data_IF_864594856847
#
_entry.id   IF_864594856847
#
_cell.length_a   1.000
_cell.length_b   1.000
_cell.length_c   1.000
_cell.angle_alpha   90.00
_cell.angle_beta   90.00
_cell.angle_gamma   90.00
#
_symmetry.space_group_name_H-M   'P 1'
#
loop_
_entity.id
_entity.type
_entity.pdbx_description
1 polymer ?
#
# COMPACT_ATOMS: atom_id res chain seq x y z
N UNK A 1 -26.64 -4.70 18.49
CA UNK A 1 -26.71 -3.86 17.26
C UNK A 1 -25.76 -2.51 17.16
N UNK A 2 -24.14 -2.91 17.59
CA UNK A 2 -23.37 -1.88 17.40
C UNK A 2 -22.34 -2.07 17.19
N UNK A 3 -22.07 -2.98 16.19
CA UNK A 3 -20.93 -3.74 15.15
C UNK A 3 -20.79 -3.00 14.13
N UNK A 4 -21.40 -2.36 13.48
CA UNK A 4 -21.91 -1.70 11.83
C UNK A 4 -21.05 -0.41 12.01
N UNK A 5 -21.28 0.70 12.92
CA UNK A 5 -20.80 2.26 12.94
C UNK A 5 -18.85 2.00 13.09
N UNK A 6 -18.39 1.12 13.82
CA UNK A 6 -17.16 1.06 14.32
C UNK A 6 -16.27 0.33 13.33
N UNK A 7 -16.63 -0.49 12.48
CA UNK A 7 -16.29 -1.26 11.36
C UNK A 7 -16.04 -0.32 10.49
N UNK A 8 -17.00 0.75 10.06
CA UNK A 8 -16.85 2.31 8.77
C UNK A 8 -15.58 3.15 9.30
N UNK A 9 -16.01 3.58 10.46
CA UNK A 9 -15.36 4.30 12.01
C UNK A 9 -13.76 3.69 11.17
N UNK A 10 -13.30 2.55 11.66
CA UNK A 10 -12.07 1.74 11.46
C UNK A 10 -11.43 1.62 9.97
N UNK A 11 -12.31 1.18 8.73
CA UNK A 11 -12.29 1.43 7.61
C UNK A 11 -11.40 3.21 7.34
N UNK A 12 -12.36 4.05 7.69
CA UNK A 12 -11.63 5.65 7.02
C UNK A 12 -10.35 5.82 7.89
N UNK A 13 -10.55 5.67 9.66
CA UNK A 13 -8.79 5.73 10.24
C UNK A 13 -7.73 4.98 9.89
N UNK A 14 -8.13 3.65 8.99
CA UNK A 14 -7.09 3.24 8.14
C UNK A 14 -6.68 3.31 6.97
N UNK A 15 -7.63 4.20 6.29
CA UNK A 15 -7.36 4.79 5.13
C UNK A 15 -6.94 6.68 5.37
N UNK A 16 -6.94 7.16 6.67
CA UNK A 16 -6.27 8.09 6.78
C UNK A 16 -5.01 7.95 7.13
N UNK A 17 -4.39 7.08 7.55
CA UNK A 17 -2.90 6.63 7.89
C UNK A 17 -2.56 6.07 6.78
N UNK A 18 -2.73 5.76 6.38
CA UNK A 18 -2.40 4.73 4.98
C UNK A 18 -1.90 6.36 4.09
N UNK A 19 -3.05 7.25 4.09
CA UNK A 19 -2.86 8.58 3.03
C UNK A 19 -1.42 9.20 3.66
N UNK A 20 -1.48 8.99 4.87
CA UNK A 20 -0.46 10.00 5.53
C UNK A 20 0.98 9.72 5.47
N UNK A 21 0.69 8.51 5.14
CA UNK A 21 2.42 7.68 5.12
C UNK A 21 2.79 7.42 3.84
N UNK A 22 1.77 6.29 3.04
CA UNK A 22 2.03 5.55 2.22
C UNK A 22 2.50 6.10 0.70
N UNK A 23 1.95 7.83 0.48
CA UNK A 23 2.78 8.63 -0.41
C UNK A 23 2.32 9.60 -0.30
N UNK A 24 3.79 9.74 0.05
CA UNK A 24 3.88 11.73 0.60
C UNK A 24 3.78 12.36 -0.50
N UNK A 25 3.68 13.71 -0.10
CA UNK A 25 3.74 14.90 -1.38
C UNK A 25 5.20 14.97 -2.01
N UNK A 26 5.87 14.53 -1.61
CA UNK A 26 7.24 14.70 -2.34
C UNK A 26 7.38 13.40 -2.79
N UNK A 27 6.87 12.28 -3.29
CA UNK A 27 6.88 11.17 -4.00
C UNK A 27 6.49 11.68 -5.03
N UNK A 28 4.96 12.33 -5.18
CA UNK A 28 4.09 12.37 -6.18
C UNK A 28 4.78 13.77 -6.54
N UNK A 29 5.49 14.97 -6.31
CA UNK A 29 6.33 15.72 -6.86
C UNK A 29 7.10 15.21 -7.78
N UNK A 30 8.00 14.19 -6.91
CA UNK A 30 9.17 13.77 -7.66
C UNK A 30 8.67 12.94 -8.71
N UNK A 31 8.04 11.91 -8.72
CA UNK A 31 7.43 10.95 -9.70
C UNK A 31 6.58 11.85 -11.06
N UNK A 32 6.26 12.98 -10.38
CA UNK A 32 5.22 13.41 -11.53
C UNK A 32 6.05 14.72 -12.48
N UNK A 33 7.40 15.32 -11.85
CA UNK A 33 8.44 15.72 -12.50
C UNK A 33 8.79 15.10 -13.63
N UNK A 34 9.69 13.50 -12.93
CA UNK A 34 10.00 12.71 -13.95
C UNK A 34 8.88 12.21 -15.12
N UNK A 35 7.99 12.01 -14.65
CA UNK A 35 7.21 11.19 -15.36
C UNK A 35 6.67 12.40 -16.85
N UNK A 36 6.99 14.02 -16.32
CA UNK A 36 6.51 14.99 -17.57
C UNK A 36 7.24 15.09 -18.34
N UNK A 37 8.85 14.93 -18.11
CA UNK A 37 9.75 14.82 -19.04
C UNK A 37 10.05 13.52 -19.80
N UNK A 38 8.89 12.54 -19.52
CA UNK A 38 9.06 11.11 -20.15
C UNK A 38 9.93 10.32 -19.63
N UNK A 39 10.45 10.60 -18.38
CA UNK A 39 11.57 9.81 -17.53
C UNK A 39 10.71 8.68 -17.01
N UNK A 40 9.75 7.54 -17.37
CA UNK A 40 9.37 6.63 -16.74
C UNK A 40 10.44 6.24 -15.83
N UNK A 41 11.30 5.88 -16.04
CA UNK A 41 12.46 4.78 -15.29
C UNK A 41 12.71 5.68 -13.73
N UNK A 42 12.62 6.83 -14.14
CA UNK A 42 13.20 7.63 -13.16
C UNK A 42 11.72 8.10 -12.38
N UNK A 43 10.83 8.19 -12.54
CA UNK A 43 9.27 8.54 -12.12
C UNK A 43 9.01 7.10 -11.34
N UNK A 44 9.38 5.26 -11.83
CA UNK A 44 9.50 4.73 -11.12
C UNK A 44 10.47 4.59 -9.59
N UNK A 45 11.33 5.02 -9.83
CA UNK A 45 12.56 4.86 -8.64
C UNK A 45 11.81 6.29 -7.60
N UNK A 46 11.55 6.92 -8.17
CA UNK A 46 10.91 8.16 -7.65
C UNK A 46 9.52 7.74 -6.31
N UNK A 47 8.64 6.76 -6.74
CA UNK A 47 7.64 5.81 -6.69
C UNK A 47 8.07 4.50 -5.59
N UNK A 48 9.08 4.31 -5.39
CA UNK A 48 9.70 3.22 -5.26
C UNK A 48 9.54 1.85 -5.67
N UNK A 49 9.19 1.76 -7.02
CA UNK A 49 9.00 0.52 -8.02
C UNK A 49 10.56 0.66 -8.84
N UNK A 50 10.60 -0.38 -8.84
CA UNK A 50 12.14 -0.96 -9.07
C UNK A 50 11.73 -1.87 -10.78
N UNK A 51 12.39 -1.78 -11.42
CA UNK A 51 11.48 -1.79 -13.38
C UNK A 51 12.68 -3.39 -13.66
N UNK A 52 11.91 -4.22 -13.53
CA UNK A 52 12.32 -5.59 -13.26
C UNK A 52 11.83 -6.24 -15.09
N UNK A 53 12.32 -5.42 -15.53
CA UNK A 53 11.43 -5.12 -17.38
C UNK A 53 12.79 -4.84 -18.41
N UNK A 54 13.38 -5.26 -19.57
CA UNK A 54 13.97 -5.23 -20.09
C UNK A 54 13.44 -4.92 -21.76
N UNK A 55 13.28 -3.62 -21.96
CA UNK A 55 12.40 -3.58 -23.19
C UNK A 55 13.01 -4.44 -24.62
N UNK A 56 14.27 -4.23 -24.27
CA UNK A 56 15.34 -5.38 -25.64
C UNK A 56 15.40 -6.24 -25.81
N UNK A 57 15.08 -7.14 -24.77
CA UNK A 57 14.75 -8.36 -24.33
C UNK A 57 13.03 -8.96 -24.71
N UNK A 58 12.02 -7.84 -24.30
CA UNK A 58 10.75 -7.84 -24.74
C UNK A 58 10.58 -7.79 -26.20
N UNK A 59 11.52 -6.75 -27.00
CA UNK A 59 11.55 -6.76 -28.14
C UNK A 59 11.93 -8.04 -28.93
N UNK A 60 12.82 -8.64 -28.27
CA UNK A 60 13.29 -9.98 -29.05
C UNK A 60 12.42 -10.86 -28.83
N UNK A 61 11.83 -11.18 -27.63
CA UNK A 61 10.87 -12.37 -27.31
C UNK A 61 9.42 -12.00 -28.14
N UNK A 62 8.81 -10.98 -28.35
CA UNK A 62 7.61 -10.92 -28.71
C UNK A 62 7.87 -9.71 -29.59
N UNK A 63 8.70 -9.22 -30.25
CA UNK A 63 8.64 -8.50 -31.78
C UNK A 63 8.44 -6.95 -31.48
N UNK A 64 8.91 -6.02 -32.27
CA UNK A 64 9.79 -4.90 -32.02
C UNK A 64 7.73 -4.42 -31.81
N UNK A 65 6.39 -4.34 -32.34
CA UNK A 65 5.13 -3.59 -32.23
C UNK A 65 4.90 -3.68 -30.86
N UNK A 66 4.82 -5.01 -30.15
CA UNK A 66 4.71 -5.57 -28.69
C UNK A 66 5.58 -4.71 -27.80
N UNK A 67 7.15 -4.13 -27.94
CA UNK A 67 7.89 -3.50 -27.00
C UNK A 67 7.53 -2.05 -27.71
N UNK A 68 7.18 -1.83 -28.62
CA UNK A 68 6.42 0.11 -28.82
C UNK A 68 5.28 0.46 -27.59
N UNK A 69 3.95 -0.70 -28.31
CA UNK A 69 3.18 -0.26 -27.03
C UNK A 69 3.43 -0.67 -25.58
N UNK A 70 4.43 -1.53 -25.32
CA UNK A 70 4.48 -1.47 -23.90
C UNK A 70 4.93 -0.16 -23.54
N UNK A 71 6.32 0.25 -23.93
CA UNK A 71 6.76 1.51 -24.14
C UNK A 71 6.19 2.56 -23.79
N UNK A 72 5.11 2.53 -24.66
CA UNK A 72 3.89 3.57 -24.60
C UNK A 72 3.02 4.07 -23.23
N UNK A 73 2.59 2.31 -23.13
CA UNK A 73 1.83 2.36 -21.51
C UNK A 73 2.83 2.65 -20.31
N UNK A 74 4.44 2.75 -20.68
CA UNK A 74 5.41 2.97 -19.45
C UNK A 74 5.42 4.16 -19.17
N UNK A 75 5.25 4.59 -20.60
CA UNK A 75 5.09 6.71 -20.68
C UNK A 75 3.97 7.15 -19.97
N UNK A 76 2.74 6.61 -19.69
CA UNK A 76 1.98 6.59 -19.32
C UNK A 76 1.48 6.22 -18.06
N UNK A 77 2.63 5.23 -17.27
CA UNK A 77 2.57 5.26 -15.82
C UNK A 77 2.67 6.38 -15.00
N UNK A 78 1.90 6.02 -14.27
CA UNK A 78 1.75 6.90 -12.52
C UNK A 78 2.24 5.90 -12.08
N UNK A 79 3.45 6.15 -11.33
CA UNK A 79 3.89 4.92 -10.23
C UNK A 79 3.66 4.74 -9.08
N UNK A 80 3.75 6.66 -8.65
CA UNK A 80 2.90 7.27 -7.39
C UNK A 80 1.52 6.59 -6.66
N UNK A 81 0.69 7.06 -8.18
CA UNK A 81 -0.88 6.55 -7.97
C UNK A 81 -0.65 4.86 -8.15
N UNK A 82 -0.25 4.13 -8.95
CA UNK A 82 -0.01 2.87 -8.76
C UNK A 82 -0.01 2.45 -7.25
N UNK A 83 1.03 2.81 -6.45
CA UNK A 83 1.63 2.98 -5.58
C UNK A 83 0.39 2.82 -4.24
N UNK A 84 -0.48 4.13 -4.63
CA UNK A 84 -1.39 4.28 -3.65
C UNK A 84 -2.50 3.21 -3.68
N UNK A 85 -3.18 2.96 -4.90
CA UNK A 85 -3.92 1.87 -5.24
C UNK A 85 -4.00 -0.01 -5.25
N UNK A 86 -2.09 0.04 -5.03
CA UNK A 86 -1.87 -1.33 -4.61
C UNK A 86 -2.62 -1.81 -3.43
N UNK A 87 -2.85 -3.26 -3.56
CA UNK A 87 -3.54 -3.59 -2.35
C UNK A 87 -3.01 -3.84 -0.53
N UNK A 88 -3.42 -3.57 0.17
CA UNK A 88 -3.04 -3.11 1.16
C UNK A 88 -3.64 -3.91 2.35
N UNK A 89 -2.63 -4.27 3.67
CA UNK A 89 -3.37 -5.07 4.96
C UNK A 89 -3.52 -4.29 6.18
N UNK A 90 -4.53 -4.61 6.58
CA UNK A 90 -4.53 -4.04 8.23
C UNK A 90 -4.02 -4.69 9.40
N UNK A 91 -3.81 -3.79 10.42
CA UNK A 91 -4.02 -2.77 10.70
C UNK A 91 -3.16 -1.17 10.34
N UNK A 92 -1.72 -1.94 9.79
CA UNK A 92 -0.93 -0.68 9.35
C UNK A 92 -1.07 -0.16 8.27
N UNK A 93 -1.74 -0.88 6.99
CA UNK A 93 -2.02 -0.02 5.93
C UNK A 93 -0.52 -0.11 5.17
N UNK A 94 0.09 -1.60 5.05
CA UNK A 94 1.16 -1.74 4.31
C UNK A 94 0.85 -2.32 2.71
N UNK A 95 1.57 -2.59 2.11
CA UNK A 95 1.13 -3.20 1.08
C UNK A 95 1.02 -5.22 1.12
N UNK A 96 0.10 -5.22 0.42
CA UNK A 96 -0.27 -6.86 0.70
C UNK A 96 1.33 -7.60 0.10
N UNK A 97 2.05 -8.32 1.17
CA UNK A 97 3.43 -9.39 0.43
C UNK A 97 2.94 -10.04 -0.38
N UNK A 98 3.92 -10.65 -1.23
CA UNK A 98 3.86 -11.75 -2.26
C UNK A 98 2.76 -11.84 -3.40
N UNK A 99 2.46 -10.13 -3.63
CA UNK A 99 1.05 -10.33 -4.81
C UNK A 99 1.94 -10.19 -5.88
N UNK A 100 1.23 -10.66 -6.97
CA UNK A 100 1.25 -10.08 -8.47
C UNK A 100 0.19 -9.89 -8.81
N UNK A 101 0.10 -8.28 -9.34
CA UNK A 101 -1.33 -7.56 -9.80
C UNK A 101 -1.01 -7.29 -11.34
N UNK A 102 -2.15 -7.89 -12.07
CA UNK A 102 -2.35 -7.71 -13.56
C UNK A 102 -2.08 -6.16 -14.10
N UNK A 103 -1.52 -5.27 -14.50
CA UNK A 103 -1.79 -3.67 -14.86
C UNK A 103 -2.39 -4.08 -16.58
N UNK A 104 -1.70 -4.62 -17.30
CA UNK A 104 -1.97 -4.65 -18.52
C UNK A 104 -1.88 -5.44 -19.56
N UNK A 105 -2.71 -6.01 -20.26
CA UNK A 105 -2.65 -7.58 -21.28
C UNK A 105 -2.08 -7.48 -22.47
N UNK A 106 -1.91 -7.89 -23.18
CA UNK A 106 -1.04 -7.69 -24.45
C UNK A 106 -1.29 -9.47 -25.14
N UNK A 107 -1.33 -9.08 -26.72
CA UNK A 107 -1.84 -10.26 -27.50
C UNK A 107 -0.39 -10.06 -28.07
N UNK A 108 0.67 -10.53 -28.37
CA UNK A 108 1.72 -10.39 -29.23
C UNK A 108 1.21 -10.91 -30.65
N UNK A 109 0.75 -10.63 -31.99
CA UNK A 109 0.67 -10.89 -32.61
C UNK A 109 2.31 -11.97 -33.79
N UNK A 110 1.61 -13.27 -34.40
CA UNK A 110 2.67 -13.95 -35.17
C UNK A 110 3.80 -14.41 -34.68
N UNK A 111 3.98 -15.07 -33.54
CA UNK A 111 4.76 -16.38 -33.76
C UNK A 111 3.49 -17.72 -33.34
N UNK A 112 3.93 -18.92 -33.83
CA UNK A 112 2.54 -19.87 -33.22
C UNK A 112 2.33 -20.01 -32.02
N UNK A 113 1.81 -20.02 -30.97
CA UNK A 113 1.25 -20.65 -30.09
C UNK A 113 1.53 -19.84 -28.76
N UNK A 114 1.93 -18.16 -29.09
CA UNK A 114 2.75 -17.23 -27.72
C UNK A 114 1.51 -17.02 -27.06
N UNK A 115 1.34 -17.63 -26.08
CA UNK A 115 0.13 -16.94 -25.02
C UNK A 115 0.28 -15.44 -24.60
N UNK A 116 -0.79 -14.95 -23.68
CA UNK A 116 -0.96 -13.66 -23.38
C UNK A 116 0.24 -13.26 -22.39
N UNK A 117 0.32 -11.97 -22.85
CA UNK A 117 1.57 -11.27 -22.37
C UNK A 117 1.19 -10.15 -21.30
N UNK A 118 1.77 -10.37 -19.94
CA UNK A 118 0.94 -9.15 -19.35
C UNK A 118 1.69 -8.69 -18.25
N UNK A 119 1.77 -7.15 -18.61
CA UNK A 119 2.44 -6.48 -17.58
C UNK A 119 2.29 -6.02 -15.90
N UNK A 120 2.78 -6.74 -15.30
CA UNK A 120 2.36 -6.99 -14.19
C UNK A 120 3.37 -6.44 -12.98
N UNK A 121 2.87 -5.88 -11.61
CA UNK A 121 3.42 -5.10 -10.34
C UNK A 121 3.14 -6.17 -9.36
N UNK A 122 4.71 -6.61 -8.40
CA UNK A 122 4.67 -6.98 -7.79
C UNK A 122 5.13 -7.10 -6.48
N UNK A 123 4.55 -7.09 -5.25
CA UNK A 123 5.38 -6.90 -4.25
C UNK A 123 6.19 -8.45 -3.49
N UNK A 124 7.66 -8.19 -3.02
CA UNK A 124 8.11 -9.13 -1.99
C UNK A 124 7.81 -9.65 -1.14
N UNK A 125 7.68 -11.12 -0.57
CA UNK A 125 7.61 -11.94 0.46
C UNK A 125 7.82 -11.20 1.62
N UNK A 126 6.75 -11.13 2.85
CA UNK A 126 6.64 -10.77 4.07
C UNK A 126 7.74 -10.46 4.39
N UNK A 127 8.86 -11.34 4.34
CA UNK A 127 10.24 -11.51 4.97
C UNK A 127 11.09 -10.18 4.10
N UNK A 128 11.37 -9.51 3.53
CA UNK A 128 11.62 -8.92 2.37
C UNK A 128 10.67 -7.98 1.91
N UNK A 129 9.99 -7.67 2.78
CA UNK A 129 9.21 -6.13 2.06
C UNK A 129 9.12 -4.82 3.01
N UNK A 130 10.58 -4.93 3.37
CA UNK A 130 11.24 -3.19 3.49
C UNK A 130 10.99 -2.08 2.49
N UNK A 131 10.86 -1.01 3.34
CA UNK A 131 10.60 0.29 2.13
C UNK A 131 9.15 0.14 1.63
N UNK A 132 8.69 -0.93 1.28
CA UNK A 132 7.65 -1.01 0.27
C UNK A 132 7.57 -0.99 -1.03
N UNK A 133 8.61 -1.84 -1.40
CA UNK A 133 9.11 -2.02 -2.86
C UNK A 133 7.60 -2.80 -3.55
N UNK A 134 7.43 -2.15 -4.94
CA UNK A 134 6.57 -2.78 -6.30
C UNK A 134 7.90 -3.29 -7.06
N UNK A 135 7.81 -4.23 -7.78
CA UNK A 135 8.64 -4.90 -8.39
C UNK A 135 7.73 -4.48 -10.57
N UNK A 136 8.31 -3.83 -11.22
CA UNK A 136 7.52 -3.92 -12.67
C UNK A 136 8.47 -4.89 -13.50
N UNK A 137 7.37 -6.13 -13.82
CA UNK A 137 7.61 -6.98 -14.99
C UNK A 137 6.81 -7.37 -15.87
N UNK A 138 7.38 -8.38 -16.69
CA UNK A 138 6.61 -8.90 -18.15
C UNK A 138 5.53 -10.43 -17.09
N UNK A 139 5.18 -11.02 -17.39
CA UNK A 139 4.91 -12.19 -16.90
C UNK A 139 3.95 -13.21 -18.55
N UNK A 140 4.80 -13.98 -19.18
CA UNK A 140 4.12 -14.42 -20.50
C UNK A 140 3.31 -15.98 -20.69
N UNK A 141 3.03 -16.37 -18.72
CA UNK A 141 2.91 -17.46 -18.81
C UNK A 141 3.21 -18.82 -18.96
N UNK A 142 4.77 -19.16 -19.31
CA UNK A 142 5.75 -19.44 -19.34
C UNK A 142 6.16 -19.68 -17.82
N UNK A 143 6.58 -21.50 -17.44
CA UNK A 143 7.02 -21.35 -15.86
C UNK A 143 8.41 -20.98 -16.21
N UNK A 144 9.33 -20.34 -16.49
CA UNK A 144 10.47 -19.95 -16.58
C UNK A 144 10.68 -18.91 -15.57
N UNK A 145 11.12 -19.94 -14.37
CA UNK A 145 12.22 -18.85 -13.82
C UNK A 145 11.18 -18.78 -12.23
N UNK A 146 11.52 -19.55 -11.35
CA UNK A 146 11.43 -19.18 -9.65
C UNK A 146 12.26 -17.83 -9.66
N UNK A 147 11.98 -16.74 -10.19
CA UNK A 147 12.13 -15.58 -9.56
C UNK A 147 11.75 -15.37 -8.16
N UNK A 148 12.79 -14.64 -7.15
CA UNK A 148 12.38 -14.22 -5.77
C UNK A 148 10.74 -14.38 -5.71
N UNK A 149 10.02 -13.99 -6.09
CA UNK A 149 8.65 -13.87 -5.97
C UNK A 149 7.69 -14.67 -5.57
N UNK A 150 6.98 -15.17 -4.46
CA UNK A 150 6.84 -16.49 -4.11
C UNK A 150 5.36 -16.71 -4.45
N UNK A 151 4.84 -15.99 -5.35
CA UNK A 151 3.25 -15.96 -6.53
C UNK A 151 3.62 -15.72 -7.92
N UNK A 152 3.55 -16.43 -8.55
CA UNK A 152 4.20 -16.54 -10.03
C UNK A 152 2.72 -15.79 -10.94
N UNK A 153 1.98 -16.27 -10.71
CA UNK A 153 0.69 -15.81 -10.72
C UNK A 153 0.32 -14.66 -10.83
N UNK A 154 -0.63 -13.98 -11.72
CA UNK A 154 -1.50 -12.90 -11.42
C UNK A 154 -2.73 -13.59 -10.70
N UNK A 155 -2.78 -12.31 -9.42
CA UNK A 155 -3.69 -12.92 -8.81
C UNK A 155 -5.38 -12.66 -9.30
N UNK A 156 -6.37 -13.50 -9.52
CA UNK A 156 -8.09 -13.40 -9.92
C UNK A 156 -8.47 -12.38 -9.90
N UNK A 157 -8.34 -11.66 -8.05
CA UNK A 157 -9.19 -10.77 -7.19
C UNK A 157 -8.15 -9.54 -7.61
N UNK A 158 -7.28 -9.30 -7.75
CA UNK A 158 -6.40 -7.89 -8.01
C UNK A 158 -5.47 -7.90 -9.19
N UNK A 159 -6.86 -7.63 -10.49
CA UNK A 159 -7.19 -6.74 -11.94
C UNK A 159 -7.15 -5.42 -11.89
N UNK A 160 -5.83 -5.05 -12.13
CA UNK A 160 -5.50 -3.39 -12.26
C UNK A 160 -5.39 -3.20 -14.06
N UNK A 161 -5.64 -4.29 -14.77
CA UNK A 161 -5.40 -4.45 -16.25
C UNK A 161 -7.30 -4.11 -16.58
N UNK A 162 -8.36 -4.23 -15.88
CA UNK A 162 -9.44 -4.12 -15.94
C UNK A 162 -10.02 -2.38 -15.02
N UNK A 163 -8.51 -1.50 -14.24
CA UNK A 163 -8.91 -0.65 -13.50
C UNK A 163 -7.74 -0.01 -14.13
N UNK A 164 -6.79 0.78 -15.14
CA UNK A 164 -6.28 1.38 -15.80
C UNK A 164 -6.45 2.63 -15.37
N UNK A 165 -7.42 3.31 -14.89
CA UNK A 165 -7.53 4.14 -14.17
C UNK A 165 -7.12 4.75 -13.16
N UNK A 166 -6.53 3.71 -12.49
CA UNK A 166 -5.74 3.99 -11.21
C UNK A 166 -4.43 4.27 -11.27
N UNK A 167 -3.65 3.96 -12.46
CA UNK A 167 -2.19 3.91 -12.43
C UNK A 167 -2.17 4.64 -13.87
N UNK A 168 -2.49 4.44 -15.11
CA UNK A 168 -2.64 5.28 -16.17
C UNK A 168 -2.86 6.52 -16.49
N UNK A 169 -2.47 7.49 -16.70
CA UNK A 169 -2.58 9.03 -16.73
C UNK A 169 -3.54 9.20 -17.70
N UNK A 170 -3.60 8.43 -18.81
CA UNK A 170 -4.42 8.35 -20.07
C UNK A 170 -6.04 8.11 -19.57
N UNK A 171 -5.97 7.46 -18.62
CA UNK A 171 -7.20 6.86 -17.96
C UNK A 171 -8.00 7.38 -16.91
N UNK A 172 -7.28 8.54 -16.29
CA UNK A 172 -7.38 8.87 -15.32
C UNK A 172 -8.93 9.33 -14.89
N UNK A 173 -9.76 10.14 -16.00
CA UNK A 173 -10.87 10.66 -16.20
C UNK A 173 -11.90 9.47 -15.93
N UNK A 174 -11.91 8.83 -16.45
CA UNK A 174 -12.60 6.95 -15.95
C UNK A 174 -12.62 7.14 -14.42
N UNK A 175 -11.69 7.37 -13.46
CA UNK A 175 -11.92 7.39 -11.95
C UNK A 175 -13.40 7.74 -11.58
N UNK A 176 -13.94 9.07 -12.34
CA UNK A 176 -15.50 9.94 -11.38
C UNK A 176 -15.99 9.17 -11.90
N UNK A 177 -16.33 8.23 -13.18
CA UNK A 177 -17.45 7.53 -13.63
C UNK A 177 -17.10 5.78 -12.80
N UNK A 178 -15.58 5.96 -12.68
CA UNK A 178 -15.64 4.12 -11.96
C UNK A 178 -15.46 4.20 -10.72
N UNK A 179 -15.61 5.48 -9.98
CA UNK A 179 -15.75 4.92 -8.24
C UNK A 179 -16.88 5.68 -7.84
N UNK A 180 -18.41 6.04 -8.53
CA UNK A 180 -19.51 6.31 -8.69
C UNK A 180 -19.39 7.83 -8.18
N UNK A 181 -18.27 8.43 -8.19
CA UNK A 181 -18.24 10.35 -8.15
C UNK A 181 -20.08 11.00 -8.58
N UNK A 182 -20.03 10.41 -9.54
CA UNK A 182 -21.15 10.84 -10.41
C UNK A 182 -22.54 10.47 -9.76
N UNK A 183 -22.73 9.97 -8.93
CA UNK A 183 -23.51 9.39 -8.55
C UNK A 183 -24.10 9.86 -6.78
N UNK A 184 -25.25 10.52 -6.66
CA UNK A 184 -25.52 10.75 -4.87
C UNK A 184 -24.49 9.41 -4.18
N UNK A 185 -24.25 10.12 -2.93
CA UNK A 185 -23.33 9.21 -1.99
C UNK A 185 -25.26 8.09 -1.57
N UNK A 186 -24.97 6.83 -1.34
CA UNK A 186 -26.20 6.09 -1.27
C UNK A 186 -26.37 5.85 0.14
N UNK A 187 -27.05 6.83 0.33
CA UNK A 187 -27.52 6.95 1.98
C UNK A 187 -28.50 5.92 1.92
N UNK A 188 -27.70 4.87 2.52
CA UNK A 188 -28.39 3.32 2.68
C UNK A 188 -30.33 3.10 2.08
N UNK A 189 -30.24 2.86 1.22
CA UNK A 189 -31.10 2.52 0.20
C UNK A 189 -30.66 0.76 0.24
N UNK A 190 -31.72 0.04 1.45
CA UNK A 190 -31.41 -1.61 1.37
C UNK A 190 -31.72 -1.47 -0.27
N UNK A 191 -30.51 -2.14 -1.05
CA UNK A 191 -30.59 -2.87 -2.15
C UNK A 191 -31.86 -3.42 -2.02
N UNK A 192 -32.83 -3.47 -3.39
CA UNK A 192 -34.07 -3.44 -2.63
C UNK A 192 -34.32 -4.91 -2.67
N UNK A 193 -32.96 -6.02 -3.17
CA UNK A 193 -33.52 -7.63 -2.98
C UNK A 193 -32.38 -8.07 -1.97
N UNK A 194 -31.70 -7.31 -1.21
CA UNK A 194 -30.97 -8.10 -0.13
C UNK A 194 -31.40 -8.48 1.09
N UNK A 195 -31.07 -10.25 1.21
CA UNK A 195 -31.63 -10.64 2.41
C UNK A 195 -30.67 -10.19 3.03
N UNK A 196 -29.72 -10.18 3.04
CA UNK A 196 -28.30 -9.73 3.93
C UNK A 196 -27.59 -8.58 3.88
N UNK A 197 -27.16 -8.00 5.50
CA UNK A 197 -26.39 -6.64 5.58
C UNK A 197 -25.10 -6.77 5.10
N UNK A 198 -25.01 -5.99 4.17
CA UNK A 198 -23.46 -5.31 3.95
C UNK A 198 -22.83 -4.95 3.87
N UNK A 199 -21.30 -4.99 4.43
CA UNK A 199 -20.67 -3.65 4.79
C UNK A 199 -20.62 -2.30 4.25
N UNK A 200 -20.20 -1.84 5.31
CA UNK A 200 -20.75 -0.09 5.05
C UNK A 200 -19.43 0.22 3.96
N UNK A 201 -19.45 0.84 3.03
CA UNK A 201 -18.16 1.00 2.41
C UNK A 201 -18.32 -0.09 0.86
N UNK A 202 -19.10 -1.13 0.71
CA UNK A 202 -19.25 -1.82 -0.79
C UNK A 202 -19.53 -0.61 -1.65
N UNK A 203 -18.78 -0.86 -2.70
CA UNK A 203 -19.30 -0.02 -3.89
C UNK A 203 -21.10 -0.70 -4.69
N UNK A 204 -22.21 -0.90 -4.01
CA UNK A 204 -23.34 -1.81 -5.10
C UNK A 204 -23.43 -1.00 -5.94
N UNK A 205 -23.53 -0.43 -5.93
CA UNK A 205 -24.48 0.55 -7.27
C UNK A 205 -23.43 0.40 -8.57
N UNK A 206 -22.06 -0.45 -8.72
CA UNK A 206 -21.39 -0.36 -10.07
C UNK A 206 -21.20 -2.04 -10.10
N UNK A 207 -21.04 -2.66 -8.64
CA UNK A 207 -20.90 -4.34 -9.20
C UNK A 207 -21.76 -4.55 -10.48
N UNK A 208 -22.81 -4.64 -10.77
CA UNK A 208 -23.27 -4.64 -12.34
C UNK A 208 -22.54 -4.44 -13.64
N UNK A 209 -21.93 -3.03 -13.68
CA UNK A 209 -21.74 -2.58 -14.97
C UNK A 209 -19.34 -3.25 -14.67
N UNK A 210 -18.81 -3.48 -13.25
CA UNK A 210 -17.93 -3.92 -13.04
C UNK A 210 -17.83 -5.70 -13.31
N UNK A 211 -18.85 -6.49 -13.41
CA UNK A 211 -18.97 -7.59 -13.44
C UNK A 211 -19.40 -8.11 -15.11
N UNK A 212 -19.79 -7.05 -15.96
CA UNK A 212 -20.11 -6.95 -16.83
C UNK A 212 -18.65 -7.07 -17.94
N UNK A 213 -18.32 -5.93 -17.38
CA UNK A 213 -16.41 -5.88 -17.74
C UNK A 213 -15.47 -7.26 -17.66
N UNK A 214 -15.66 -7.42 -16.59
CA UNK A 214 -14.98 -8.84 -16.08
C UNK A 214 -15.62 -10.06 -16.70
N UNK A 215 -16.69 -9.98 -17.04
CA UNK A 215 -17.59 -11.27 -18.00
C UNK A 215 -16.72 -11.09 -19.70
N UNK A 216 -16.61 -10.07 -20.13
CA UNK A 216 -16.46 -9.97 -21.52
C UNK A 216 -14.99 -9.94 -21.13
N UNK A 217 -14.31 -9.95 -20.57
CA UNK A 217 -12.14 -9.94 -20.56
C UNK A 217 -12.51 -11.38 -20.44
N UNK A 218 -12.98 -12.12 -19.37
CA UNK A 218 -13.17 -13.51 -19.52
C UNK A 218 -13.71 -14.09 -20.82
N UNK A 219 -14.14 -13.74 -21.88
CA UNK A 219 -14.40 -14.27 -23.04
C UNK A 219 -16.11 -14.55 -23.24
N UNK A 220 -16.58 -14.10 -21.82
CA UNK A 220 -18.00 -14.57 -21.50
C UNK A 220 -19.09 -13.75 -22.04
N UNK A 221 -20.03 -14.21 -22.26
CA UNK A 221 -21.60 -13.61 -22.90
C UNK A 221 -22.97 -13.25 -21.34
N UNK A 222 -22.45 -13.86 -20.52
CA UNK A 222 -22.69 -13.83 -19.24
C UNK A 222 -22.62 -14.70 -18.04
N UNK A 223 -23.16 -14.77 -17.07
CA UNK A 223 -23.24 -16.02 -15.91
C UNK A 223 -22.86 -14.79 -14.57
N UNK A 224 -22.65 -15.74 -13.83
CA UNK A 224 -22.16 -15.27 -12.24
C UNK A 224 -21.26 -15.31 -12.41
N UNK A 225 -21.17 -13.97 -11.15
CA UNK A 225 -19.53 -13.75 -10.65
C UNK A 225 -19.44 -13.37 -9.23
N UNK A 226 -18.73 -13.82 -8.56
CA UNK A 226 -17.93 -14.15 -7.73
C UNK A 226 -17.77 -12.88 -6.30
N UNK A 227 -18.23 -11.71 -5.79
CA UNK A 227 -17.42 -10.64 -4.81
C UNK A 227 -17.03 -11.35 -3.50
N UNK A 228 -15.79 -11.11 -3.15
CA UNK A 228 -15.18 -10.97 -2.00
C UNK A 228 -15.48 -10.18 -1.04
N UNK A 229 -16.09 -10.05 0.37
CA UNK A 229 -16.32 -8.85 1.20
C UNK A 229 -15.45 -9.41 2.14
N UNK A 230 -14.52 -9.71 2.79
CA UNK A 230 -13.37 -10.35 3.81
C UNK A 230 -13.79 -11.14 4.05
N UNK A 231 -13.04 -11.55 5.75
CA UNK A 231 -13.57 -12.55 6.58
C UNK A 231 -13.98 -14.44 5.97
N UNK A 232 -13.74 -14.73 5.13
CA UNK A 232 -14.02 -15.51 4.38
C UNK A 232 -15.80 -15.78 3.67
N UNK A 233 -16.02 -14.19 3.68
CA UNK A 233 -17.63 -14.27 3.33
C UNK A 233 -17.91 -14.19 1.74
N UNK A 234 -18.65 -14.13 0.91
CA UNK A 234 -18.55 -14.13 -0.66
C UNK A 234 -19.62 -14.49 -1.13
N UNK A 235 -20.17 -13.26 -2.15
CA UNK A 235 -21.52 -13.01 -2.61
C UNK A 235 -21.33 -13.66 -3.91
N UNK A 236 -22.37 -14.12 -4.73
CA UNK A 236 -22.53 -14.47 -5.99
C UNK A 236 -23.75 -13.13 -6.45
N UNK A 237 -23.11 -12.91 -8.26
CA UNK A 237 -23.70 -11.70 -8.23
C UNK A 237 -24.06 -12.28 -9.82
N UNK A 238 -25.58 -12.26 -10.34
CA UNK A 238 -25.74 -12.73 -11.78
C UNK A 238 -26.54 -11.38 -12.25
N UNK A 239 -25.62 -10.66 -13.20
CA UNK A 239 -26.04 -9.50 -13.34
C UNK A 239 -26.99 -9.83 -14.47
N UNK A 240 -27.98 -9.07 -14.68
CA UNK A 240 -29.43 -8.96 -16.01
C UNK A 240 -28.52 -8.72 -17.01
N UNK A 241 -29.55 -9.55 -18.19
CA UNK A 241 -29.19 -9.11 -19.42
C UNK A 241 -28.88 -7.68 -19.74
N UNK A 242 -27.23 -7.60 -20.43
CA UNK A 242 -26.85 -6.51 -20.97
C UNK A 242 -27.60 -5.90 -22.01
N UNK A 243 -27.75 -4.09 -21.46
CA UNK A 243 -29.07 -3.33 -21.80
C UNK A 243 -30.35 -3.66 -21.03
N UNK A 244 -30.67 -4.26 -19.83
CA UNK A 244 -31.39 -3.60 -18.83
C UNK A 244 -30.95 -2.81 -17.85
N UNK A 245 -32.03 -1.85 -17.32
CA UNK A 245 -31.93 -0.74 -16.45
C UNK A 245 -30.28 -0.77 -15.85
N UNK A 246 -29.41 0.24 -15.83
CA UNK A 246 -28.80 0.48 -15.23
C UNK A 246 -28.47 0.66 -13.69
N UNK A 247 -27.94 0.00 -12.56
CA UNK A 247 -28.41 0.13 -11.08
C UNK A 247 -28.82 -1.10 -10.05
N UNK A 248 -28.92 -0.94 -9.06
CA UNK A 248 -28.77 -1.98 -8.27
C UNK A 248 -30.08 -3.11 -8.22
N UNK A 249 -31.05 -2.08 -9.53
CA UNK A 249 -31.84 -3.10 -9.51
C UNK A 249 -31.86 -4.46 -10.89
N UNK A 250 -30.36 -4.23 -11.00
CA UNK A 250 -30.05 -5.23 -12.22
C UNK A 250 -29.77 -6.13 -11.64
N UNK A 251 -29.52 -6.57 -10.51
CA UNK A 251 -28.52 -7.91 -9.72
C UNK A 251 -29.39 -8.68 -8.97
N UNK A 252 -29.06 -9.73 -9.04
CA UNK A 252 -29.78 -10.78 -8.11
C UNK A 252 -28.37 -11.25 -7.40
N UNK A 253 -28.12 -11.44 -6.26
CA UNK A 253 -27.27 -11.65 -5.07
C UNK A 253 -27.74 -12.90 -4.33
N UNK A 254 -26.88 -13.92 -4.40
CA UNK A 254 -26.77 -14.82 -3.29
C UNK A 254 -25.60 -14.86 -2.42
N UNK A 255 -25.83 -15.18 -0.96
CA UNK A 255 -24.97 -15.18 -0.51
C UNK A 255 -24.30 -17.01 -0.21
N UNK A 256 -22.79 -16.90 -0.54
CA UNK A 256 -22.36 -18.37 -0.57
C UNK A 256 -21.30 -18.63 0.35
N UNK A 257 -20.82 -19.14 1.58
CA UNK A 257 -19.74 -19.29 2.43
C UNK A 257 -18.66 -19.99 1.10
N UNK A 258 -17.89 -19.66 1.52
CA UNK A 258 -15.94 -19.56 0.91
C UNK A 258 -16.25 -21.41 0.90
N UNK A 259 -16.22 -22.41 0.13
CA UNK A 259 -16.09 -23.47 0.51
C UNK A 259 -14.47 -23.77 0.48
N UNK A 260 -13.88 -24.81 0.37
CA UNK A 260 -12.32 -24.55 0.81
C UNK A 260 -12.16 -25.97 -0.84
N UNK A 261 -12.56 -25.10 -2.01
CA UNK A 261 -12.63 -25.58 -3.31
C UNK A 261 -13.18 -24.99 -4.68
N UNK A 262 -12.16 -23.85 -4.69
CA UNK A 262 -11.95 -23.06 -5.93
C UNK A 262 -13.53 -23.18 -6.68
N UNK A 263 -14.36 -21.97 -6.54
CA UNK A 263 -15.32 -21.42 -7.24
C UNK A 263 -14.82 -21.18 -9.02
N UNK A 264 -15.25 -21.76 -9.99
CA UNK A 264 -14.85 -21.77 -10.83
C UNK A 264 -15.39 -20.11 -11.91
N UNK A 265 -16.15 -19.72 -10.95
CA UNK A 265 -16.58 -18.38 -11.08
C UNK A 265 -15.74 -17.02 -11.14
N UNK A 266 -15.60 -16.11 -11.95
CA UNK A 266 -14.52 -14.93 -12.15
C UNK A 266 -14.79 -14.49 -10.86
N UNK A 267 -13.70 -13.72 -10.20
CA UNK A 267 -13.85 -12.76 -8.95
C UNK A 267 -14.09 -11.68 -9.32
N UNK A 268 -15.33 -10.56 -9.35
CA UNK A 268 -14.95 -9.22 -9.15
C UNK A 268 -13.50 -8.62 -8.18
N UNK A 269 -13.16 -7.94 -9.42
CA UNK A 269 -11.85 -7.25 -8.84
C UNK A 269 -11.81 -6.03 -7.55
N UNK A 270 -11.02 -6.24 -6.62
CA UNK A 270 -10.75 -5.71 -5.39
C UNK A 270 -11.30 -4.67 -5.20
N UNK A 271 -10.80 -3.67 -6.54
CA UNK A 271 -10.92 -2.57 -6.77
C UNK A 271 -12.51 -1.79 -7.28
N UNK A 272 -13.11 -2.58 -7.80
CA UNK A 272 -14.33 -2.67 -8.00
C UNK A 272 -15.87 -3.16 -6.56
N UNK A 273 -14.46 -3.87 -5.70
CA UNK A 273 -15.51 -4.42 -4.43
C UNK A 273 -16.39 -3.26 -3.29
N UNK A 274 -15.43 -2.55 -3.29
CA UNK A 274 -15.35 -0.97 -2.26
C UNK A 274 -15.29 -0.02 -2.81
N UNK A 275 -15.82 1.03 -2.21
CA UNK A 275 -15.65 2.43 -2.27
C UNK A 275 -14.40 2.92 -2.62
N UNK A 276 -13.91 3.72 -3.48
CA UNK A 276 -12.33 4.53 -3.54
C UNK A 276 -12.22 4.58 -2.01
N UNK A 277 -11.15 4.84 -1.89
CA UNK A 277 -10.63 5.30 -0.64
C UNK A 277 -11.01 6.97 -0.38
N UNK A 278 -10.20 7.72 -1.40
CA UNK A 278 -10.57 8.93 -1.13
C UNK A 278 -11.48 9.40 -1.46
N UNK A 279 -12.67 8.66 -2.39
CA UNK A 279 -13.72 9.08 -2.50
C UNK A 279 -15.23 8.96 -1.31
N UNK A 280 -14.65 7.55 -0.41
CA UNK A 280 -14.65 7.44 0.96
C UNK A 280 -14.49 8.79 1.94
N UNK A 281 -13.13 8.53 1.72
CA UNK A 281 -13.02 9.89 2.70
C UNK A 281 -13.62 11.64 2.18
N UNK A 282 -13.63 11.78 1.21
CA UNK A 282 -14.20 13.36 0.64
C UNK A 282 -15.83 12.86 1.57
N UNK A 283 -16.32 11.95 1.42
CA UNK A 283 -17.63 12.31 1.62
C UNK A 283 -17.59 11.98 3.09
N UNK A 284 -16.89 11.48 3.59
CA UNK A 284 -16.96 11.61 5.36
C UNK A 284 -16.68 12.94 5.91
N UNK A 285 -15.81 13.90 4.71
CA UNK A 285 -15.34 15.22 5.55
C UNK A 285 -14.08 15.42 6.10
N UNK A 286 -13.72 14.03 5.81
CA UNK A 286 -12.43 13.52 6.62
C UNK A 286 -10.98 14.04 6.03
N UNK A 287 -10.98 14.68 4.51
CA UNK A 287 -10.09 15.17 4.01
C UNK A 287 -10.93 16.14 2.89
N UNK A 288 -9.78 17.51 2.59
CA UNK A 288 -10.53 17.82 1.45
C UNK A 288 -9.46 17.77 0.23
N UNK A 289 -9.95 18.25 -1.33
CA UNK A 289 -9.55 17.89 -2.71
C UNK A 289 -7.91 18.07 -2.55
N UNK A 290 -7.78 18.94 -1.77
CA UNK A 290 -6.16 19.60 -1.94
C UNK A 290 -5.23 18.76 -1.38
N UNK A 291 -5.58 17.73 -0.28
CA UNK A 291 -4.74 16.47 0.00
C UNK A 291 -4.84 15.69 -0.91
N UNK A 292 -5.55 15.18 -2.22
CA UNK A 292 -5.91 14.21 -2.85
C UNK A 292 -4.50 14.29 -3.87
N UNK A 293 -4.47 12.83 -4.41
CA UNK A 293 -3.50 12.81 -5.81
C UNK A 293 -3.86 13.91 -6.37
N UNK A 294 -3.21 14.69 -7.14
CA UNK A 294 -3.47 15.76 -8.09
C UNK A 294 -3.92 14.84 -9.51
N UNK A 295 -3.89 13.87 -10.03
CA UNK A 295 -4.79 13.41 -10.93
C UNK A 295 -6.47 12.57 -10.54
N UNK A 296 -5.94 12.09 -9.13
CA UNK A 296 -7.60 11.77 -8.45
C UNK A 296 -8.52 13.29 -8.43
N UNK A 297 -7.71 14.30 -7.77
CA UNK A 297 -8.28 15.52 -7.27
C UNK A 297 -8.96 15.84 -8.60
N UNK A 298 -8.15 16.21 -10.04
CA UNK A 298 -8.68 16.43 -11.10
C UNK A 298 -10.01 15.73 -11.73
N UNK A 299 -10.06 14.17 -11.61
CA UNK A 299 -10.66 13.45 -12.06
C UNK A 299 -12.26 13.63 -10.89
N UNK A 300 -11.94 13.36 -10.03
CA UNK A 300 -12.88 13.75 -8.83
C UNK A 300 -13.86 15.12 -8.85
N UNK A 301 -13.09 15.99 -9.08
CA UNK A 301 -13.40 17.58 -8.95
C UNK A 301 -12.87 18.32 -9.84
N UNK A 302 -13.56 17.97 -11.05
CA UNK A 302 -13.17 18.82 -12.57
C UNK A 302 -13.17 20.66 -12.22
N UNK A 303 -11.99 21.49 -12.48
CA UNK A 303 -11.82 22.43 -12.65
C UNK A 303 -11.25 22.94 -11.04
N UNK A 304 -10.97 21.53 -10.44
CA UNK A 304 -10.11 22.13 -8.88
C UNK A 304 -8.53 22.45 -8.96
N UNK A 305 -8.34 24.09 -8.90
CA UNK A 305 -7.03 24.27 -9.21
C UNK A 305 -6.45 24.18 -7.66
N UNK A 306 -5.75 23.18 -7.62
CA UNK A 306 -4.85 23.16 -6.13
C UNK A 306 -4.37 24.05 -6.01
N UNK A 307 -5.11 24.45 -4.57
CA UNK A 307 -4.22 25.70 -3.30
C UNK A 307 -3.01 25.62 -3.20
N UNK A 308 -2.08 26.24 -3.11
CA UNK A 308 -0.82 25.99 -2.52
C UNK A 308 -1.07 25.66 -0.91
N UNK A 309 -0.73 24.72 -0.28
CA UNK A 309 -0.67 24.29 0.85
C UNK A 309 -0.67 24.66 1.64
N UNK A 310 -1.19 25.53 2.72
CA UNK A 310 -0.65 26.44 3.67
C UNK A 310 0.51 25.24 4.95
N UNK A 311 1.65 25.74 4.82
CA UNK A 311 2.65 25.05 6.05
C UNK A 311 1.67 25.57 7.63
N UNK A 312 1.87 24.06 7.98
CA UNK A 312 1.02 23.65 9.19
C UNK A 312 1.91 24.90 10.14
N UNK A 313 1.62 25.53 11.02
CA UNK A 313 1.95 26.31 12.10
C UNK A 313 2.64 25.33 12.66
N UNK A 314 4.18 25.04 13.27
CA UNK A 314 4.63 24.66 14.12
C UNK A 314 3.58 24.79 15.23
N UNK A 315 3.37 23.74 16.22
CA UNK A 315 2.48 24.50 17.31
C UNK A 315 3.01 24.32 18.31
N UNK A 316 3.42 25.87 18.71
CA UNK A 316 4.91 26.30 19.81
C UNK A 316 4.38 25.19 20.92
N UNK A 317 5.35 24.05 21.23
CA UNK A 317 5.09 23.60 22.38
C UNK A 317 5.74 24.31 23.49
N UNK A 318 4.60 24.67 24.48
CA UNK A 318 5.25 25.33 25.63
C UNK A 318 6.51 24.83 26.18
N UNK A 319 7.62 25.40 26.86
CA UNK A 319 8.96 25.24 27.03
C UNK A 319 8.51 23.81 28.56
N UNK A 320 9.22 23.29 28.71
CA UNK A 320 9.27 21.96 29.53
C UNK A 320 9.79 22.69 30.93
N UNK A 321 9.05 22.19 31.91
CA UNK A 321 9.53 22.42 33.29
C UNK A 321 10.91 21.45 34.04
N UNK A 322 11.66 21.18 34.36
CA UNK A 322 12.45 20.68 35.08
C UNK A 322 13.12 21.12 36.35
N UNK A 323 13.10 20.13 37.49
CA UNK A 323 13.83 21.19 38.75
C UNK A 323 15.01 20.33 38.55
N UNK A 324 16.31 21.10 38.63
CA UNK A 324 17.82 20.91 38.17
C UNK A 324 18.56 22.05 39.68
N UNK A 325 19.00 21.01 40.61
CA UNK A 325 19.89 21.74 41.26
C UNK A 325 19.21 22.86 42.46
N UNK A 326 17.77 22.12 42.96
CA UNK A 326 16.72 23.11 43.69
C UNK A 326 16.12 24.35 43.03
N UNK A 327 16.38 24.45 41.87
CA UNK A 327 15.42 25.26 41.30
C UNK A 327 14.43 24.59 39.46
N UNK A 328 13.64 25.60 39.22
CA UNK A 328 12.81 25.21 38.25
C UNK A 328 13.70 25.53 37.18
N UNK A 329 14.25 24.65 35.80
CA UNK A 329 14.66 25.03 34.76
C UNK A 329 13.63 25.25 33.75
N UNK A 330 13.52 25.09 32.57
CA UNK A 330 13.19 25.49 31.06
C UNK A 330 13.67 24.79 29.97
N UNK A 331 13.11 23.75 29.50
CA UNK A 331 13.76 23.21 28.32
C UNK A 331 12.92 23.79 27.04
N UNK A 332 13.74 24.21 26.04
CA UNK A 332 12.69 24.51 25.09
C UNK A 332 13.24 24.03 23.72
N UNK A 333 12.53 24.24 22.58
CA UNK A 333 13.49 24.00 21.18
C UNK A 333 14.26 25.06 20.49
N UNK A 334 15.41 25.20 20.46
CA UNK A 334 15.97 26.14 19.82
C UNK A 334 16.57 25.71 18.18
N UNK A 335 16.02 26.44 17.49
CA UNK A 335 16.76 25.74 15.83
C UNK A 335 16.64 24.69 15.69
N UNK A 336 15.46 23.68 16.13
CA UNK A 336 15.22 22.19 16.37
C UNK A 336 16.17 21.70 17.17
N UNK A 337 16.38 21.95 18.02
CA UNK A 337 17.52 21.38 18.93
C UNK A 337 16.89 21.39 20.38
N UNK A 338 16.58 20.69 21.61
CA UNK A 338 16.46 20.40 22.92
C UNK A 338 17.50 21.41 23.63
N UNK A 339 17.25 22.41 24.58
CA UNK A 339 18.01 23.58 24.86
C UNK A 339 17.69 23.55 25.88
N UNK A 340 18.83 23.32 27.09
CA UNK A 340 18.19 23.89 28.66
C UNK A 340 18.67 25.15 28.64
N UNK A 341 17.14 26.20 28.42
CA UNK A 341 17.38 27.70 28.36
C UNK A 341 18.15 28.36 29.81
N UNK A 342 17.96 27.60 31.55
CA UNK A 342 18.41 27.85 32.41
C UNK A 342 20.12 27.71 32.57
N UNK A 343 20.63 27.28 31.65
CA UNK A 343 22.11 26.46 31.54
C UNK A 343 22.56 27.40 30.54
N UNK A 344 24.02 28.11 30.62
CA UNK A 344 25.03 28.27 29.86
C UNK A 344 25.72 27.09 29.43
N UNK A 345 25.99 27.73 27.97
CA UNK A 345 26.61 26.69 26.97
C UNK A 345 27.67 26.22 26.98
N UNK A 346 28.48 26.89 28.46
CA UNK A 346 30.08 26.49 28.90
C UNK A 346 29.47 25.42 29.42
N UNK A 347 28.70 25.59 30.55
CA UNK A 347 28.20 24.79 31.77
C UNK A 347 27.57 23.42 30.94
N UNK A 348 27.24 23.19 29.96
CA UNK A 348 26.25 22.40 29.80
C UNK A 348 27.33 21.48 29.01
N UNK A 349 28.19 21.91 28.34
CA UNK A 349 29.59 21.73 27.64
C UNK A 349 30.43 20.40 28.83
N UNK A 350 30.60 21.06 29.60
CA UNK A 350 31.26 20.80 31.14
C UNK A 350 30.52 19.75 32.03
N UNK A 351 29.12 19.89 32.40
CA UNK A 351 28.13 18.78 32.62
C UNK A 351 27.90 17.55 31.58
N UNK A 352 28.08 18.04 30.69
CA UNK A 352 28.51 16.84 29.63
C UNK A 352 29.33 15.83 30.21
N UNK A 353 30.54 16.37 30.11
CA UNK A 353 32.00 15.51 30.43
C UNK A 353 31.83 15.02 31.41
N UNK A 354 31.77 15.77 32.58
CA UNK A 354 31.50 15.33 34.12
C UNK A 354 30.38 13.95 33.61
N UNK A 355 28.95 13.99 33.02
CA UNK A 355 28.43 12.83 33.26
C UNK A 355 28.84 11.47 32.21
N UNK A 356 29.86 11.48 31.45
CA UNK A 356 30.49 10.83 30.95
C UNK A 356 31.50 10.04 31.38
N UNK A 357 31.90 10.99 32.55
CA UNK A 357 33.24 10.10 33.38
C UNK A 357 32.67 10.09 34.83
N UNK A 358 31.49 10.14 35.06
CA UNK A 358 31.01 9.76 36.14
C UNK A 358 29.48 9.15 36.17
N UNK A 359 28.88 9.13 34.91
CA UNK A 359 27.57 8.31 34.90
C UNK A 359 26.31 9.16 35.08
N UNK A 360 26.41 10.29 35.81
CA UNK A 360 25.60 10.86 36.91
C UNK A 360 25.20 12.14 36.06
N UNK A 361 24.49 12.45 35.00
CA UNK A 361 23.63 13.58 34.32
C UNK A 361 22.87 14.62 35.00
N UNK A 362 23.04 16.00 34.86
CA UNK A 362 22.00 16.92 35.35
C UNK A 362 20.76 16.23 35.27
N UNK A 363 19.41 16.67 35.72
CA UNK A 363 18.00 16.41 35.51
C UNK A 363 17.96 17.34 34.54
N UNK A 364 18.15 18.03 34.02
CA UNK A 364 18.00 18.68 32.44
C UNK A 364 18.47 18.00 31.70
N UNK A 365 19.91 17.32 31.58
CA UNK A 365 20.35 16.33 30.74
C UNK A 365 20.15 15.54 30.83
N UNK A 366 19.65 14.83 31.76
CA UNK A 366 18.66 13.61 31.67
C UNK A 366 17.02 13.77 30.77
N UNK A 367 16.40 14.49 31.02
CA UNK A 367 15.26 14.98 30.37
C UNK A 367 15.57 15.09 28.84
N UNK A 368 16.67 15.73 28.64
CA UNK A 368 16.60 15.98 26.71
C UNK A 368 17.47 14.61 26.45
N UNK A 369 18.43 13.67 27.39
CA UNK A 369 18.52 12.36 26.69
C UNK A 369 17.30 11.42 26.23
N UNK A 370 16.46 11.99 27.66
CA UNK A 370 15.64 10.37 27.51
C UNK A 370 14.35 11.12 26.26
N UNK A 371 13.96 12.50 25.99
CA UNK A 371 13.74 12.95 25.05
C UNK A 371 14.35 12.50 23.84
N UNK A 372 15.34 12.32 23.13
CA UNK A 372 16.46 11.84 22.55
C UNK A 372 15.81 10.47 22.01
N UNK A 373 16.02 9.90 23.38
CA UNK A 373 16.33 7.90 23.04
C UNK A 373 14.72 7.69 23.02
N UNK A 374 14.02 8.50 22.81
CA UNK A 374 12.21 7.74 23.06
C UNK A 374 11.06 9.23 22.54
N UNK A 375 11.18 9.68 21.69
CA UNK A 375 10.70 10.93 20.98
C UNK A 375 9.47 10.63 21.49
N UNK A 376 8.42 11.55 21.50
CA UNK A 376 6.63 11.83 20.89
C UNK A 376 6.63 11.56 19.53
N UNK A 377 7.05 11.72 18.73
CA UNK A 377 7.43 11.49 17.34
C UNK A 377 7.68 10.05 16.94
N UNK A 378 8.49 9.55 17.81
CA UNK A 378 8.77 7.73 17.23
C UNK A 378 7.54 6.85 16.89
N UNK A 379 6.42 7.23 16.99
CA UNK A 379 5.64 6.42 16.72
C UNK A 379 5.19 7.10 14.52
N UNK A 380 5.33 8.11 15.02
CA UNK A 380 5.25 8.53 13.15
C UNK A 380 6.61 8.23 12.67
N UNK A 381 7.67 8.79 12.92
CA UNK A 381 9.00 8.07 12.44
C UNK A 381 8.79 6.39 12.18
N UNK A 382 8.15 5.46 12.96
CA UNK A 382 7.87 4.33 13.01
C UNK A 382 7.40 3.70 11.19
N UNK A 383 6.37 4.59 11.51
CA UNK A 383 4.87 4.57 10.16
C UNK A 383 5.64 5.08 9.31
N UNK A 384 6.42 5.61 9.15
CA UNK A 384 7.04 6.44 7.84
C UNK A 384 8.19 5.40 7.26
N UNK A 385 8.94 4.65 8.09
CA UNK A 385 10.21 3.90 7.91
C UNK A 385 9.06 2.50 7.49
N UNK A 386 8.48 2.14 8.20
CA UNK A 386 7.15 0.83 8.02
C UNK A 386 6.58 1.09 6.55
N UNK A 387 6.45 2.22 6.35
CA UNK A 387 5.69 2.61 4.46
C UNK A 387 6.75 2.92 3.82
N UNK A 388 7.88 3.22 4.02
CA UNK A 388 8.96 3.03 3.07
C UNK A 388 9.60 4.33 2.97
N UNK A 389 8.96 5.86 3.49
CA UNK A 389 9.74 7.04 3.44
C UNK A 389 10.50 6.99 4.34
N UNK A 390 11.58 7.05 4.23
CA UNK A 390 13.04 7.07 4.78
C UNK A 390 13.59 8.45 4.78
N UNK A 391 13.18 9.25 3.63
CA UNK A 391 13.27 10.63 3.42
C UNK A 391 12.55 11.61 4.45
N UNK A 392 11.15 10.90 4.55
CA UNK A 392 10.62 11.74 5.80
C UNK A 392 10.99 11.02 6.98
N UNK A 393 11.31 10.05 7.41
CA UNK A 393 11.64 9.49 8.58
C UNK A 393 12.74 10.44 9.27
N UNK A 394 13.64 10.14 7.94
CA UNK A 394 15.28 11.17 8.36
C UNK A 394 14.97 12.62 8.84
N UNK A 395 14.00 12.95 7.97
CA UNK A 395 14.10 14.40 7.87
C UNK A 395 13.29 14.97 9.14
N UNK A 396 12.31 13.77 9.94
CA UNK A 396 11.73 13.97 10.97
C UNK A 396 12.58 14.29 12.52
N UNK A 397 13.85 12.87 12.17
CA UNK A 397 14.93 12.98 13.28
C UNK A 397 16.05 13.91 13.38
N UNK A 398 16.26 14.60 12.09
CA UNK A 398 17.36 15.51 11.68
C UNK A 398 16.23 16.78 12.87
N UNK A 399 15.01 17.47 12.06
CA UNK A 399 14.53 17.60 12.74
C UNK A 399 14.61 18.39 14.33
N UNK A 400 14.48 16.47 14.74
CA UNK A 400 13.96 16.74 16.60
C UNK A 400 15.69 16.97 16.85
N UNK A 401 16.43 16.52 16.25
CA UNK A 401 18.25 16.19 17.69
C UNK A 401 18.80 17.24 16.57
N UNK A 402 18.46 18.20 15.67
CA UNK A 402 19.21 18.85 14.75
C UNK A 402 20.16 18.36 13.63
N UNK A 403 20.91 18.98 12.38
CA UNK A 403 21.94 18.37 11.78
C UNK A 403 23.33 17.66 12.11
N UNK A 404 23.42 16.87 11.72
CA UNK A 404 24.87 16.29 12.07
C UNK A 404 25.29 15.64 13.78
N UNK A 405 23.63 15.56 14.15
CA UNK A 405 23.59 14.84 15.81
C UNK A 405 23.84 13.83 15.84
N UNK A 406 24.75 12.97 16.89
CA UNK A 406 24.84 11.46 17.23
C UNK A 406 23.65 11.11 17.54
N UNK A 407 23.41 10.15 16.96
CA UNK A 407 21.85 9.49 17.02
C UNK A 407 22.39 9.01 18.53
N UNK A 408 21.56 8.62 19.70
CA UNK A 408 21.77 8.21 21.30
C UNK A 408 21.10 7.43 21.24
N UNK A 409 21.79 6.48 21.94
CA UNK A 409 21.36 4.43 22.12
C UNK A 409 19.62 4.55 22.62
N UNK A 410 19.11 3.80 21.87
CA UNK A 410 17.40 3.60 22.11
C UNK A 410 16.28 3.24 21.43
N UNK A 411 15.35 3.41 21.49
CA UNK A 411 14.43 3.16 20.82
C UNK A 411 14.03 3.55 19.74
N UNK A 412 14.34 4.82 18.97
CA UNK A 412 14.85 5.43 18.10
C UNK A 412 15.58 4.25 17.31
N UNK A 413 17.00 4.51 17.58
CA UNK A 413 18.19 3.67 17.27
C UNK A 413 17.56 2.57 16.97
N UNK A 414 17.32 1.87 17.88
CA UNK A 414 16.75 0.39 17.17
C UNK A 414 15.84 0.21 16.14
N UNK A 415 15.08 1.55 15.98
CA UNK A 415 14.19 1.47 14.54
C UNK A 415 14.62 1.60 13.56
N UNK A 416 15.74 2.26 13.39
CA UNK A 416 16.92 2.95 12.40
C UNK A 416 17.70 1.74 12.19
N UNK A 417 17.73 0.92 13.29
CA UNK A 417 18.61 -0.15 12.61
C UNK A 417 18.20 -1.63 12.10
N UNK A 418 17.13 -1.76 12.58
CA UNK A 418 15.78 -2.31 12.51
C UNK A 418 15.20 -2.27 10.92
N UNK A 419 15.28 -1.24 10.48
CA UNK A 419 14.71 -0.46 9.18
C UNK A 419 16.22 -0.81 8.04
N UNK A 420 17.18 -0.62 8.75
CA UNK A 420 18.53 -1.06 7.96
C UNK A 420 18.63 -2.34 7.25
N UNK A 421 18.73 -3.09 8.49
CA UNK A 421 18.62 -5.17 8.46
C UNK A 421 17.70 -4.78 7.22
N UNK A 422 16.08 -5.04 7.12
CA UNK A 422 15.20 -5.17 6.47
C UNK A 422 15.74 -4.40 5.34
N UNK A 423 16.35 -3.32 4.84
CA UNK A 423 16.91 -3.29 3.41
C UNK A 423 17.64 -4.28 2.77
N UNK A 424 18.44 -4.27 3.88
CA UNK A 424 19.51 -5.80 3.50
C UNK A 424 19.25 -6.90 3.27
N UNK A 425 18.22 -7.35 3.85
CA UNK A 425 17.36 -8.73 3.69
C UNK A 425 16.04 -8.53 2.11
N UNK A 426 15.99 -7.06 1.95
CA UNK A 426 15.06 -7.25 0.66
C UNK A 426 16.70 -6.83 -0.38
N UNK A 427 17.56 -6.14 0.08
CA UNK A 427 18.64 -6.17 -1.05
C UNK A 427 18.62 -7.52 -1.55
N UNK A 428 19.09 -9.06 -0.45
CA UNK A 428 19.28 -10.15 -0.97
C UNK A 428 18.47 -10.56 -1.75
N UNK A 429 16.78 -10.20 -1.27
CA UNK A 429 16.03 -10.66 -2.10
C UNK A 429 16.21 -10.59 -3.40
N UNK A 430 16.58 -9.31 -4.02
CA UNK A 430 16.60 -8.40 -5.04
C UNK A 430 17.38 -8.97 -5.60
N UNK A 431 19.24 -9.88 -5.53
CA UNK A 431 19.91 -10.26 -6.12
C UNK A 431 19.95 -11.87 -6.19
N UNK A 432 18.53 -12.31 -5.68
CA UNK A 432 18.14 -13.86 -5.53
C UNK A 432 19.45 -14.93 -4.70
N UNK A 433 19.59 -13.84 -3.65
CA UNK A 433 21.08 -14.35 -2.87
C UNK A 433 19.87 -14.77 -1.43
N UNK A 434 18.86 -14.93 -1.58
CA UNK A 434 17.91 -15.32 -0.18
C UNK A 434 18.10 -16.84 -0.01
N UNK A 435 18.36 -17.23 1.24
CA UNK A 435 18.75 -18.38 1.54
C UNK A 435 20.33 -19.02 2.06
N UNK A 436 21.45 -18.22 1.03
CA UNK A 436 22.68 -18.29 1.06
C UNK A 436 23.09 -18.47 1.99
N UNK A 437 22.54 -17.46 3.44
CA UNK A 437 22.89 -16.93 4.85
C UNK A 437 22.62 -18.15 5.85
N UNK A 438 21.94 -19.01 5.80
CA UNK A 438 21.94 -20.40 6.40
C UNK A 438 22.11 -21.20 6.00
N UNK A 439 22.94 -21.51 6.63
CA UNK A 439 23.79 -23.29 6.43
C UNK A 439 22.71 -23.88 7.88
N UNK A 440 22.46 -25.10 7.57
CA UNK A 440 21.23 -25.97 8.12
C UNK A 440 21.06 -25.79 9.45
N UNK A 441 20.58 -24.61 9.86
CA UNK A 441 19.74 -25.11 11.82
C UNK A 441 18.88 -25.27 11.19
N UNK A 442 18.70 -26.41 11.84
CA UNK A 442 17.23 -27.34 11.55
C UNK A 442 16.05 -26.48 12.21
N UNK A 443 15.06 -26.31 11.09
CA UNK A 443 13.25 -25.94 11.70
C UNK A 443 12.92 -27.35 12.06
N UNK A 444 12.09 -27.02 13.39
CA UNK A 444 11.60 -27.92 13.77
C UNK A 444 10.56 -28.06 12.54
N UNK A 445 10.90 -29.67 12.53
CA UNK A 445 10.17 -30.42 11.45
C UNK A 445 8.76 -30.79 12.28
N UNK A 446 7.30 -29.75 10.96
CA UNK A 446 6.37 -30.55 11.34
C UNK A 446 5.76 -31.72 11.47
N UNK A 447 5.71 -32.02 12.80
CA UNK A 447 5.96 -34.25 12.59
C UNK A 447 4.41 -34.24 12.20
N UNK A 448 4.63 -34.81 10.93
CA UNK A 448 3.55 -35.48 9.77
C UNK A 448 2.70 -36.34 11.40
N UNK A 449 1.59 -35.86 11.28
CA UNK A 449 1.21 -36.66 12.14
C UNK A 449 0.28 -37.62 11.00
N UNK A 450 1.11 -39.02 11.67
CA UNK A 450 0.95 -40.81 10.88
C UNK A 450 -0.38 -40.89 10.76
N UNK A 451 -0.49 -41.11 9.36
CA UNK A 451 -1.88 -41.92 8.74
C UNK A 451 -2.23 -42.81 9.88
N UNK A 452 -3.36 -42.71 10.44
CA UNK A 452 -4.61 -43.44 10.95
C UNK A 452 -4.80 -44.69 9.57
N UNK A 453 -4.50 -45.37 9.42
CA UNK A 453 -4.76 -46.53 8.50
C UNK A 453 -6.30 -46.94 8.86
N UNK A 454 -7.48 -46.82 8.50
CA UNK A 454 -8.46 -47.49 8.70
C UNK A 454 -8.67 -49.07 9.03
N UNK A 455 -8.47 -49.69 10.00
CA UNK A 455 -8.69 -51.35 10.09
C UNK A 455 -10.13 -51.93 9.06
N UNK A 456 -10.16 -52.50 8.00
CA UNK A 456 -10.75 -53.06 7.74
C UNK A 456 -10.58 -54.78 8.49
N UNK A 457 -11.96 -54.90 9.22
CA UNK A 457 -12.01 -55.96 9.79
C UNK A 457 -13.52 -56.91 8.81
N UNK A 458 -12.79 -57.57 7.83
CA UNK A 458 -13.62 -58.93 6.98
C UNK A 458 -13.45 -60.43 7.82
N UNK A 459 -14.52 -61.04 8.30
CA UNK A 459 -14.80 -62.20 8.10
C UNK A 459 -16.68 -62.26 8.22
N UNK A 460 -17.73 -62.35 7.48
CA UNK A 460 -17.81 -63.63 7.53
C UNK A 460 -19.05 -64.41 8.30
N UNK A 461 -20.27 -63.84 8.34
CA UNK A 461 -20.82 -65.16 8.07
C UNK A 461 -22.58 -64.74 7.76
#
# INVERSE_FOLDING_TARGET
MHHSTANADSRLSFWLRVREFAVPPSMIEAATARRTTGDWAGACAAAHVDVDLNLRQAAHAHGQEFAAHLRTDLRHLAPDLLRWHMPRIAPDGLLRPGLTVSLAQYDPAGHGGGGTVHLVARTPPAWAAAGQRISLALWDGSRFGAGPHPHPRPHRRFRLDLHRHLWDVRRVDELRTRSGADRPPDNARPAPNLEVPLERGCAVDRWADEAWMLLREEGRAGGAVAVRLGGRRQLVLEPAADGAASGPLALQMTTALARDGGSALPVLPDAATWVLPDLALLRAGLIEADRLHPLVASALIPGHAPAVAPRLPDDGARPRLVECRGAQHRIDLVNGVLVPLDHDPAEVRREKLLAALTGTPLPCLQVIDQAHRNPACLIDVRARLDHGDTAGALAAVEGLLGPDAALPEGALRDALETEAQRRIDHGLFRAGLAGLGQGPAARPGRRSRGDRARPRHATSR
#
